data_IF_737770574598
#
_entry.id   IF_737770574598
#
_cell.length_a   1.000
_cell.length_b   1.000
_cell.length_c   1.000
_cell.angle_alpha   90.00
_cell.angle_beta   90.00
_cell.angle_gamma   90.00
#
_symmetry.space_group_name_H-M   'P 1'
#
loop_
_entity.id
_entity.type
_entity.pdbx_description
1 polymer ?
#
# COMPACT_ATOMS: atom_id res chain seq x y z
N UNK A 1 -3.55 16.75 12.27
CA UNK A 1 -4.48 17.12 11.90
C UNK A 1 -4.58 16.42 10.19
N UNK A 2 -5.39 15.84 9.86
CA UNK A 2 -5.41 15.90 8.62
C UNK A 2 -6.12 16.47 7.72
N UNK A 3 -5.88 16.72 6.63
CA UNK A 3 -6.77 17.41 5.69
C UNK A 3 -7.32 16.50 4.47
N UNK A 4 -8.16 17.09 3.68
CA UNK A 4 -8.62 16.59 2.72
C UNK A 4 -8.14 17.21 1.42
N UNK A 5 -7.77 16.77 0.42
CA UNK A 5 -7.33 17.43 -0.99
C UNK A 5 -8.74 17.94 -1.41
N UNK A 6 -8.35 19.25 -1.79
CA UNK A 6 -9.33 20.28 -2.35
C UNK A 6 -9.91 19.78 -4.33
N UNK A 7 -8.79 18.94 -4.82
CA UNK A 7 -9.20 18.50 -5.64
C UNK A 7 -9.72 17.24 -6.03
N UNK A 8 -9.25 16.04 -5.33
CA UNK A 8 -9.72 14.98 -5.07
C UNK A 8 -10.77 14.39 -4.40
N UNK A 9 -10.71 15.18 -2.88
CA UNK A 9 -11.48 15.05 -1.45
C UNK A 9 -11.01 13.68 -0.95
N UNK A 10 -9.22 13.07 -1.14
CA UNK A 10 -8.69 12.59 -0.53
C UNK A 10 -8.18 12.65 1.00
N UNK A 11 -8.44 12.09 1.74
CA UNK A 11 -7.84 12.90 2.99
C UNK A 11 -6.48 12.64 3.39
N UNK A 12 -5.63 13.34 3.78
CA UNK A 12 -4.09 13.19 3.90
C UNK A 12 -4.38 13.25 5.37
N UNK A 13 -2.26 12.62 5.82
CA UNK A 13 -2.75 12.28 7.25
C UNK A 13 -2.08 13.31 8.19
N UNK A 14 -1.39 14.50 7.33
CA UNK A 14 -1.12 15.81 7.67
C UNK A 14 -0.94 16.63 6.38
N UNK A 15 -0.66 18.46 6.92
CA UNK A 15 -0.10 19.49 5.72
C UNK A 15 1.05 19.10 5.32
N UNK A 16 1.99 18.56 5.37
CA UNK A 16 3.01 18.05 4.84
C UNK A 16 2.38 17.00 3.72
N UNK A 17 2.34 15.71 4.07
CA UNK A 17 1.46 14.75 3.27
C UNK A 17 0.35 15.53 2.04
N UNK A 18 -0.44 16.86 2.26
CA UNK A 18 -1.36 17.03 1.81
C UNK A 18 -0.10 18.40 0.81
N UNK A 19 0.48 18.80 1.24
CA UNK A 19 1.64 19.48 -0.01
C UNK A 19 2.40 18.55 -0.46
N UNK A 20 2.86 17.32 -0.55
CA UNK A 20 3.72 16.33 -1.60
C UNK A 20 2.60 15.43 -2.03
N UNK A 21 1.48 15.45 -1.50
CA UNK A 21 0.55 14.75 -2.45
C UNK A 21 -0.52 15.87 -3.48
N UNK A 22 -0.64 16.87 -3.49
CA UNK A 22 -0.48 18.10 -4.39
C UNK A 22 0.42 18.30 -5.50
N UNK A 23 1.85 19.04 -5.10
CA UNK A 23 2.96 18.91 -6.16
C UNK A 23 2.97 17.68 -7.20
N UNK A 24 3.30 16.45 -6.06
CA UNK A 24 3.81 15.02 -7.13
C UNK A 24 2.53 14.95 -7.91
N UNK A 25 1.41 14.85 -7.39
CA UNK A 25 -0.35 15.23 -8.25
C UNK A 25 0.39 15.79 -9.62
N UNK A 26 0.20 17.22 -9.07
CA UNK A 26 0.60 18.01 -10.40
C UNK A 26 1.18 18.27 -11.41
N UNK A 27 2.75 17.30 -11.19
CA UNK A 27 4.11 16.65 -11.68
C UNK A 27 3.71 15.53 -12.95
N UNK A 28 2.96 14.93 -11.94
CA UNK A 28 3.32 13.66 -12.86
C UNK A 28 2.15 13.35 -13.83
N UNK A 29 0.95 14.23 -13.52
CA UNK A 29 -0.04 13.68 -13.71
C UNK A 29 -0.69 15.13 -14.87
N UNK A 30 -0.36 15.93 -14.93
CA UNK A 30 -0.91 17.42 -15.44
C UNK A 30 -2.24 17.18 -15.74
N UNK A 31 -2.34 17.59 -14.12
CA UNK A 31 -4.03 17.08 -13.85
C UNK A 31 -4.95 18.17 -13.20
N UNK A 32 -6.15 18.23 -12.72
CA UNK A 32 -6.83 19.08 -12.30
C UNK A 32 -5.82 19.77 -10.92
N UNK A 33 -5.43 18.88 -10.50
CA UNK A 33 -4.36 19.44 -9.37
C UNK A 33 -2.86 20.82 -9.78
N UNK A 34 -2.74 20.35 -11.06
CA UNK A 34 -1.99 21.60 -11.62
C UNK A 34 -2.72 22.81 -11.41
N UNK A 35 -3.69 22.56 -12.09
CA UNK A 35 -4.57 23.77 -12.41
C UNK A 35 -5.16 24.21 -11.39
N UNK A 36 -5.23 23.42 -9.94
CA UNK A 36 -6.05 24.41 -9.12
C UNK A 36 -4.69 24.91 -8.61
N UNK A 37 -3.33 24.74 -8.52
CA UNK A 37 -2.42 24.91 -7.96
C UNK A 37 -2.05 26.65 -8.11
N UNK A 38 -1.89 26.79 -9.87
CA UNK A 38 -1.92 27.45 -10.59
C UNK A 38 -2.55 28.64 -10.45
N UNK A 39 -3.99 28.09 -10.40
CA UNK A 39 -4.81 29.43 -9.95
C UNK A 39 -4.75 29.78 -8.62
N UNK A 40 -4.74 29.33 -7.58
CA UNK A 40 -4.73 29.92 -6.18
C UNK A 40 -3.65 29.47 -5.15
N UNK A 41 -2.36 29.35 -5.67
CA UNK A 41 -0.80 29.53 -5.57
C UNK A 41 -0.24 29.90 -6.20
N UNK A 42 0.07 30.96 -6.08
CA UNK A 42 1.18 31.44 -7.23
C UNK A 42 2.69 31.24 -6.70
N UNK A 43 3.25 30.30 -8.10
CA UNK A 43 4.64 29.77 -7.90
C UNK A 43 4.94 28.84 -6.80
N UNK A 44 3.87 28.11 -6.79
CA UNK A 44 3.87 26.82 -6.12
C UNK A 44 4.76 25.92 -6.18
N UNK A 45 5.06 25.93 -7.85
CA UNK A 45 6.75 25.11 -8.07
C UNK A 45 7.77 25.11 -7.66
N UNK A 46 8.13 26.78 -6.74
CA UNK A 46 9.44 27.04 -6.21
C UNK A 46 9.06 26.45 -4.66
N UNK A 47 7.71 26.69 -4.34
CA UNK A 47 8.06 26.35 -3.18
C UNK A 47 8.20 24.92 -2.61
N UNK A 48 8.85 24.73 -1.02
CA UNK A 48 9.33 23.63 -0.31
C UNK A 48 8.09 23.33 0.29
N UNK A 49 7.91 22.06 0.66
CA UNK A 49 6.95 21.22 1.47
C UNK A 49 6.34 22.33 2.41
N UNK A 50 7.21 22.40 3.69
CA UNK A 50 6.67 23.51 4.86
C UNK A 50 6.03 24.29 4.28
N UNK A 51 6.52 25.38 3.57
CA UNK A 51 5.84 26.96 2.40
C UNK A 51 4.63 26.13 1.88
N UNK A 52 4.57 25.39 0.96
CA UNK A 52 3.15 25.07 0.60
C UNK A 52 2.17 24.43 1.34
N UNK A 53 2.15 23.27 2.45
CA UNK A 53 1.96 22.90 3.84
C UNK A 53 1.38 24.16 4.18
N UNK A 54 1.88 25.08 4.54
CA UNK A 54 1.28 26.52 4.97
C UNK A 54 0.04 27.19 4.29
N UNK A 55 0.43 27.59 3.38
CA UNK A 55 -0.48 27.95 2.49
C UNK A 55 -1.51 27.02 2.02
N UNK A 56 -1.84 25.83 1.72
CA UNK A 56 -2.87 24.81 1.54
C UNK A 56 -3.81 24.50 2.75
N UNK A 57 -2.79 24.38 3.91
CA UNK A 57 -3.91 24.15 5.30
C UNK A 57 -4.81 25.27 5.77
N UNK A 58 -4.44 26.33 4.62
CA UNK A 58 -5.99 27.52 5.47
C UNK A 58 -7.07 27.06 4.43
N UNK A 59 -6.76 26.48 3.14
CA UNK A 59 -7.76 26.62 2.11
C UNK A 59 -8.19 24.75 2.32
N UNK A 60 -7.42 24.02 2.34
CA UNK A 60 -7.93 22.66 3.05
C UNK A 60 -8.86 22.58 4.15
N UNK A 61 -10.15 21.92 4.04
CA UNK A 61 -10.91 21.64 5.09
C UNK A 61 -10.34 20.19 5.85
N UNK A 62 -10.46 20.55 7.15
CA UNK A 62 -10.08 19.46 8.04
C UNK A 62 -10.63 18.22 7.76
N UNK A 63 -9.83 17.25 7.91
CA UNK A 63 -10.50 15.41 7.75
C UNK A 63 -9.90 14.79 8.84
N UNK A 64 -10.69 13.94 8.97
CA UNK A 64 -10.08 12.24 9.66
C UNK A 64 -9.15 11.37 8.86
N UNK A 65 -8.12 11.19 9.29
CA UNK A 65 -7.53 9.86 8.44
C UNK A 65 -7.38 8.99 9.29
N UNK A 66 -7.85 8.04 8.78
CA UNK A 66 -8.32 6.48 8.98
C UNK A 66 -7.36 5.85 9.08
N UNK A 67 -6.73 5.63 11.00
CA UNK A 67 -5.58 5.11 10.63
C UNK A 67 -5.73 3.50 10.89
N UNK A 68 -5.67 2.69 9.22
CA UNK A 68 -6.19 1.48 9.23
C UNK A 68 -4.70 0.88 9.43
N UNK A 69 -4.01 0.34 10.74
CA UNK A 69 -2.99 -0.48 10.96
C UNK A 69 -4.07 -1.98 11.67
N UNK A 70 -3.23 -2.81 10.42
CA UNK A 70 -3.57 -4.18 10.52
C UNK A 70 -2.85 -4.87 11.55
N UNK A 71 -2.86 -4.59 12.82
CA UNK A 71 -2.27 -4.53 13.73
C UNK A 71 -1.21 -6.59 13.64
N UNK A 72 -0.46 -6.19 12.46
CA UNK A 72 0.57 -7.51 11.97
C UNK A 72 1.86 -7.98 13.44
N UNK A 73 1.78 -7.27 14.41
CA UNK A 73 2.36 -7.68 15.70
C UNK A 73 2.12 -8.50 16.88
N UNK A 74 0.18 -8.57 17.07
CA UNK A 74 0.06 -9.37 17.61
C UNK A 74 -0.01 -11.27 17.50
N UNK A 75 1.65 -11.27 18.32
CA UNK A 75 1.81 -12.37 18.82
C UNK A 75 1.01 -13.08 19.70
N UNK A 76 -0.13 -14.00 19.62
CA UNK A 76 -0.95 -14.55 20.78
C UNK A 76 -2.13 -14.00 20.90
N UNK A 77 -3.30 -13.26 20.41
CA UNK A 77 -3.95 -12.98 21.10
C UNK A 77 -5.52 -13.66 20.17
N UNK A 78 -6.88 -14.19 20.96
CA UNK A 78 -7.89 -14.74 20.22
C UNK A 78 -8.50 -13.64 19.59
N UNK A 79 -8.47 -13.07 18.09
CA UNK A 79 -9.86 -13.01 17.46
C UNK A 79 -11.03 -13.25 17.94
N UNK A 80 -11.76 -13.11 18.08
CA UNK A 80 -13.66 -13.33 18.19
C UNK A 80 -13.85 -11.87 17.53
N UNK A 81 -13.76 -11.76 15.63
CA UNK A 81 -14.56 -11.24 15.30
C UNK A 81 -15.53 -12.20 14.44
N UNK A 82 -16.50 -11.69 14.91
CA UNK A 82 -17.93 -11.92 13.76
C UNK A 82 -17.95 -11.07 12.70
N UNK A 83 -16.81 -11.60 11.57
CA UNK A 83 -17.73 -10.58 10.79
C UNK A 83 -17.57 -11.65 9.65
N UNK A 84 -18.42 -12.40 9.47
CA UNK A 84 -18.76 -12.95 7.77
C UNK A 84 -17.63 -13.09 7.20
N UNK A 85 -16.59 -13.83 7.40
CA UNK A 85 -15.15 -13.67 6.45
C UNK A 85 -16.09 -14.87 5.29
N UNK A 86 -15.80 -14.06 3.96
CA UNK A 86 -16.33 -14.61 2.60
C UNK A 86 -15.50 -16.32 2.28
N UNK A 87 -15.35 -17.20 3.24
CA UNK A 87 -14.99 -18.50 4.05
C UNK A 87 -15.59 -19.04 4.45
N UNK A 88 -16.62 -19.14 4.11
CA UNK A 88 -17.89 -20.13 4.80
C UNK A 88 -18.27 -21.59 3.74
N UNK A 89 -16.94 -21.77 3.21
CA UNK A 89 -17.79 -22.92 2.50
C UNK A 89 -16.83 -24.19 2.39
N UNK A 90 -16.15 -23.99 3.90
CA UNK A 90 -15.68 -25.20 4.57
C UNK A 90 -16.33 -25.86 5.79
N UNK A 91 -17.51 -25.31 6.64
CA UNK A 91 -18.05 -26.35 7.40
C UNK A 91 -17.61 -28.04 7.07
N UNK A 92 -16.92 -27.92 7.97
CA UNK A 92 -17.07 -29.70 8.65
C UNK A 92 -16.23 -30.30 10.12
N UNK A 93 -16.78 -29.98 10.84
CA UNK A 93 -16.83 -30.82 12.08
C UNK A 93 -15.72 -32.15 11.99
N UNK A 94 -14.30 -31.98 11.86
CA UNK A 94 -13.79 -33.21 12.38
C UNK A 94 -12.60 -32.88 13.31
N UNK A 95 -12.10 -33.13 14.76
CA UNK A 95 -11.38 -33.25 15.44
C UNK A 95 -10.38 -33.86 14.69
N UNK A 96 -8.88 -33.11 14.75
CA UNK A 96 -7.84 -32.92 14.67
C UNK A 96 -7.20 -34.29 15.33
N UNK A 97 -6.88 -35.61 14.35
CA UNK A 97 -5.25 -36.47 14.85
C UNK A 97 -4.11 -35.73 13.74
N UNK A 98 -3.23 -35.56 14.75
CA UNK A 98 -2.07 -35.03 14.62
C UNK A 98 -1.20 -35.68 12.71
N UNK A 99 -0.69 -35.11 12.29
CA UNK A 99 0.30 -35.32 10.91
C UNK A 99 -0.25 -36.18 9.93
N UNK A 100 -1.03 -35.12 9.31
CA UNK A 100 -0.42 -35.12 7.55
C UNK A 100 -0.60 -34.01 6.86
N UNK A 101 0.42 -33.78 5.99
CA UNK A 101 1.01 -33.34 5.24
C UNK A 101 -0.13 -33.39 3.95
N UNK A 102 -1.14 -32.81 3.78
CA UNK A 102 -1.93 -32.90 2.77
C UNK A 102 -1.24 -32.13 1.66
N UNK A 103 -0.43 -33.26 1.01
CA UNK A 103 -0.18 -32.25 -0.20
C UNK A 103 -1.44 -32.36 -1.51
N UNK A 104 -1.55 -31.48 -1.25
CA UNK A 104 -2.32 -30.63 -2.18
C UNK A 104 -1.56 -31.05 -3.50
N UNK A 105 -2.18 -32.30 -4.08
CA UNK A 105 -1.24 -32.59 -5.60
C UNK A 105 -1.60 -31.67 -6.60
N UNK A 106 -0.61 -30.49 -6.29
CA UNK A 106 -0.54 -29.55 -6.89
C UNK A 106 -0.45 -30.01 -8.74
N UNK A 107 -1.28 -29.53 -9.61
CA UNK A 107 -1.48 -30.15 -10.83
C UNK A 107 0.33 -30.17 -11.21
N UNK A 108 1.14 -31.42 -11.69
CA UNK A 108 2.62 -31.59 -12.22
C UNK A 108 2.67 -30.28 -13.35
N UNK A 109 3.45 -29.16 -12.89
CA UNK A 109 3.80 -28.07 -13.75
C UNK A 109 3.99 -28.41 -14.61
N UNK A 110 3.64 -27.77 -15.69
CA UNK A 110 4.43 -28.29 -16.98
C UNK A 110 5.83 -27.92 -17.36
N UNK A 111 6.35 -28.47 -18.21
CA UNK A 111 7.95 -28.51 -18.57
C UNK A 111 8.29 -27.06 -18.52
N UNK A 112 7.62 -25.82 -19.05
CA UNK A 112 7.89 -25.01 -19.27
C UNK A 112 7.44 -24.10 -18.14
N UNK A 113 6.41 -24.46 -17.28
CA UNK A 113 6.40 -23.73 -16.02
C UNK A 113 7.54 -24.23 -14.90
N UNK A 114 8.40 -25.12 -14.93
CA UNK A 114 9.10 -25.75 -14.59
C UNK A 114 10.57 -24.81 -14.89
N UNK A 115 10.55 -24.84 -15.80
CA UNK A 115 12.13 -24.02 -16.69
C UNK A 115 11.78 -22.81 -16.03
N UNK A 116 10.79 -22.25 -16.27
CA UNK A 116 10.24 -20.66 -15.66
C UNK A 116 10.95 -20.29 -14.21
N UNK A 117 10.61 -21.45 -13.63
CA UNK A 117 10.78 -20.91 -11.92
C UNK A 117 12.20 -21.44 -11.89
N UNK A 118 13.01 -23.11 -12.68
CA UNK A 118 14.10 -22.90 -12.46
C UNK A 118 15.27 -21.72 -13.24
N UNK A 119 14.96 -20.73 -13.87
CA UNK A 119 15.43 -20.03 -14.35
C UNK A 119 15.39 -18.78 -13.15
N UNK A 120 14.49 -18.40 -12.73
CA UNK A 120 14.60 -17.02 -11.92
C UNK A 120 15.09 -17.76 -10.61
N UNK A 121 14.99 -18.96 -10.47
CA UNK A 121 16.00 -19.00 -9.05
C UNK A 121 17.30 -18.85 -9.19
N UNK A 122 18.22 -19.54 -10.39
CA UNK A 122 19.40 -19.00 -10.90
C UNK A 122 19.51 -17.90 -11.12
N UNK A 123 18.66 -16.88 -11.52
CA UNK A 123 18.83 -15.55 -11.55
C UNK A 123 19.15 -14.46 -10.21
N UNK A 124 18.25 -15.69 -9.12
CA UNK A 124 17.83 -15.23 -7.47
C UNK A 124 19.42 -15.26 -7.42
N UNK A 125 19.53 -16.53 -7.41
CA UNK A 125 21.11 -16.85 -6.69
C UNK A 125 22.27 -16.11 -7.34
N UNK A 126 22.27 -15.71 -8.56
CA UNK A 126 23.47 -15.07 -8.87
C UNK A 126 23.36 -13.68 -8.60
N UNK A 127 22.49 -12.52 -8.39
CA UNK A 127 22.18 -11.77 -7.48
C UNK A 127 22.80 -11.64 -6.15
N UNK A 128 22.42 -12.74 -5.65
CA UNK A 128 22.61 -12.81 -4.21
C UNK A 128 24.67 -12.95 -3.98
N UNK A 129 24.78 -13.86 -5.08
CA UNK A 129 26.58 -14.60 -4.91
C UNK A 129 27.23 -13.41 -5.11
N UNK A 130 26.72 -12.13 -6.54
CA UNK A 130 27.44 -10.93 -6.62
C UNK A 130 27.22 -9.87 -5.91
N UNK A 131 26.09 -9.57 -4.60
CA UNK A 131 26.44 -8.68 -3.18
C UNK A 131 27.30 -9.41 -2.28
N UNK A 132 27.69 -10.88 -2.51
CA UNK A 132 27.94 -11.00 -1.54
C UNK A 132 30.09 -10.95 -1.81
N UNK A 133 30.60 -11.06 -2.63
CA UNK A 133 31.57 -10.52 -3.48
C UNK A 133 32.37 -9.35 -3.54
N UNK A 134 31.08 -8.04 -2.88
CA UNK A 134 31.90 -6.66 -2.70
C UNK A 134 31.51 -6.46 -1.64
#
# INVERSE_FOLDING_TARGET
MGYECPVCGIPQADGGHLANHMAFTALVHEDDHEAWLDETVSEWSEMGETELSEVLIERAADADFPQVFEDTTTEGGHHEHDHERSGALFDDDVESPRGQHHRIDSPALDGEAQAVLEEAQRLTKARLDDDDDE
#
